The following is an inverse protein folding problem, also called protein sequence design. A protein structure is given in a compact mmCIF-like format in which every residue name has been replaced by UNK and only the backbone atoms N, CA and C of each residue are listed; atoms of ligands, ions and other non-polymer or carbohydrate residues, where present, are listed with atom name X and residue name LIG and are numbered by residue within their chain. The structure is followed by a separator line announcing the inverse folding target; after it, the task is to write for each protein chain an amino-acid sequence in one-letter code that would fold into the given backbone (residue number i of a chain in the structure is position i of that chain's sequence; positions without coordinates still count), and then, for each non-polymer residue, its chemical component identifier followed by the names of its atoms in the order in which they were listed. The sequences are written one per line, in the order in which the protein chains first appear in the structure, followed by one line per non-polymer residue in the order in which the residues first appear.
data_IF_492768949251
#
_entry.id   IF_492768949251
#
_cell.length_a   1.000
_cell.length_b   1.000
_cell.length_c   1.000
_cell.angle_alpha   90.00
_cell.angle_beta   90.00
_cell.angle_gamma   90.00
#
_symmetry.space_group_name_H-M   'P 1'
#
loop_
_entity.id
_entity.type
_entity.pdbx_description
1 polymer ?
#
# COMPACT_ATOMS: atom_id res chain seq x y z
N UNK A 1 0.51 -9.98 -14.44
CA UNK A 1 -0.10 -10.71 -13.23
C UNK A 1 0.80 -11.74 -13.05
N UNK A 2 1.46 -12.40 -13.80
CA UNK A 2 2.13 -13.70 -13.11
C UNK A 2 3.69 -13.55 -12.80
N UNK A 3 4.06 -12.53 -13.53
CA UNK A 3 5.43 -11.87 -13.00
C UNK A 3 5.64 -11.17 -11.36
N UNK A 4 4.87 -10.12 -11.27
CA UNK A 4 4.48 -9.36 -9.87
C UNK A 4 3.99 -10.40 -9.15
N UNK A 5 3.17 -11.43 -9.12
CA UNK A 5 2.72 -12.57 -8.10
C UNK A 5 4.07 -13.09 -7.72
N UNK A 6 4.68 -13.62 -8.58
CA UNK A 6 6.16 -14.74 -8.23
C UNK A 6 7.01 -13.09 -7.12
N UNK A 7 7.20 -12.13 -7.80
CA UNK A 7 7.77 -11.28 -7.14
C UNK A 7 7.24 -10.65 -5.21
N UNK A 8 6.03 -10.96 -5.68
CA UNK A 8 5.41 -10.78 -4.11
C UNK A 8 5.65 -11.86 -3.51
N UNK A 9 5.71 -13.44 -4.01
CA UNK A 9 5.43 -14.44 -3.47
C UNK A 9 7.03 -14.82 -2.86
N UNK A 10 8.19 -14.29 -3.65
CA UNK A 10 9.67 -14.07 -3.55
C UNK A 10 9.89 -13.25 -2.15
N UNK A 11 9.62 -12.47 -2.22
CA UNK A 11 9.46 -11.27 -1.07
C UNK A 11 8.64 -12.22 0.24
N UNK A 12 7.62 -12.31 0.15
CA UNK A 12 6.92 -13.32 0.87
C UNK A 12 8.07 -14.78 1.56
N UNK A 13 8.26 -15.09 1.19
CA UNK A 13 9.37 -16.27 1.23
C UNK A 13 11.03 -16.20 1.92
N UNK A 14 11.71 -15.13 1.21
CA UNK A 14 12.65 -14.59 2.35
C UNK A 14 12.39 -13.93 3.40
N UNK A 15 11.53 -13.41 3.44
CA UNK A 15 11.01 -12.74 5.48
C UNK A 15 10.53 -13.86 6.31
N UNK A 16 9.40 -14.86 5.37
CA UNK A 16 9.25 -16.00 7.01
C UNK A 16 10.83 -16.41 7.20
N UNK A 17 11.72 -17.04 6.26
CA UNK A 17 13.18 -17.59 6.85
C UNK A 17 13.87 -16.48 7.81
N UNK A 18 13.87 -15.30 7.11
CA UNK A 18 14.52 -14.07 8.25
C UNK A 18 13.98 -13.79 9.36
N UNK A 19 12.37 -13.97 9.80
CA UNK A 19 11.53 -13.93 10.74
C UNK A 19 11.79 -15.20 11.74
N UNK A 20 12.30 -16.14 10.81
CA UNK A 20 12.72 -17.62 11.99
C UNK A 20 13.73 -17.72 12.48
N UNK A 21 14.79 -16.57 11.58
CA UNK A 21 16.05 -16.84 12.25
C UNK A 21 16.72 -16.22 13.55
N UNK A 22 15.54 -14.68 13.69
CA UNK A 22 15.19 -13.92 14.45
C UNK A 22 15.29 -14.05 16.06
N UNK A 23 15.92 -13.48 17.20
CA UNK A 23 15.42 -13.63 18.43
C UNK A 23 14.13 -13.40 19.37
N UNK A 24 13.44 -14.13 19.57
CA UNK A 24 12.12 -13.47 20.87
C UNK A 24 12.04 -11.95 20.76
N UNK A 25 13.62 -11.43 21.66
CA UNK A 25 13.20 -9.99 21.68
C UNK A 25 13.28 -9.18 20.32
N UNK A 26 14.43 -9.32 19.42
CA UNK A 26 14.35 -8.63 17.99
C UNK A 26 12.77 -8.69 17.69
N UNK A 27 11.74 -10.08 17.70
CA UNK A 27 10.36 -10.14 16.96
C UNK A 27 9.73 -8.97 17.97
N UNK A 28 9.66 -8.87 19.04
CA UNK A 28 9.01 -8.22 19.97
C UNK A 28 9.39 -6.32 19.91
N UNK A 29 10.27 -6.09 19.67
CA UNK A 29 11.03 -4.44 19.20
C UNK A 29 10.32 -4.46 17.64
N UNK A 30 9.90 -5.08 16.63
CA UNK A 30 9.34 -5.18 15.70
C UNK A 30 8.05 -4.73 15.80
N UNK A 31 7.53 -5.46 16.69
CA UNK A 31 5.81 -5.57 17.03
C UNK A 31 5.94 -3.95 17.67
N UNK A 32 6.48 -3.30 18.61
CA UNK A 32 6.60 -1.89 18.99
C UNK A 32 6.56 -1.11 18.05
N UNK A 33 7.09 -0.85 16.83
CA UNK A 33 7.50 -0.13 15.97
C UNK A 33 6.05 0.02 15.12
N UNK A 34 5.67 -1.02 15.18
CA UNK A 34 4.13 -1.13 13.92
C UNK A 34 2.83 -0.89 15.48
N UNK A 35 3.15 -0.98 16.15
CA UNK A 35 2.08 -0.14 17.26
C UNK A 35 2.01 1.43 17.25
N UNK A 36 3.19 2.02 16.84
CA UNK A 36 3.41 3.73 16.85
C UNK A 36 2.71 3.97 15.18
N UNK A 37 2.07 3.04 14.30
CA UNK A 37 1.80 3.19 13.22
C UNK A 37 1.04 4.50 13.23
N UNK A 38 -0.04 4.90 14.06
CA UNK A 38 -1.03 6.04 14.03
C UNK A 38 -0.29 7.28 14.14
N UNK A 39 0.51 7.59 15.11
CA UNK A 39 1.29 8.79 15.03
C UNK A 39 2.85 8.95 14.62
N UNK A 40 3.75 7.86 14.05
CA UNK A 40 4.99 7.90 13.66
C UNK A 40 4.74 7.25 11.88
N UNK A 41 3.49 6.74 11.53
CA UNK A 41 3.63 6.25 10.06
C UNK A 41 3.84 7.20 9.43
N UNK A 42 4.24 7.13 8.06
CA UNK A 42 4.89 8.07 6.91
C UNK A 42 3.03 8.58 6.37
N UNK A 43 1.82 7.52 6.20
CA UNK A 43 0.82 8.15 6.07
C UNK A 43 0.02 9.34 6.58
N UNK A 44 0.29 9.33 7.90
CA UNK A 44 0.01 10.64 8.42
C UNK A 44 0.68 11.70 8.58
N UNK A 45 2.14 11.14 8.84
CA UNK A 45 3.31 12.18 9.32
C UNK A 45 3.39 12.87 8.04
N UNK A 46 3.50 12.63 6.45
CA UNK A 46 3.69 12.88 5.85
C UNK A 46 2.97 13.29 4.46
N UNK A 47 2.32 12.04 4.48
CA UNK A 47 1.50 12.28 3.14
C UNK A 47 0.28 12.99 3.83
N UNK A 48 -0.62 12.76 4.79
CA UNK A 48 -1.68 13.69 5.42
C UNK A 48 -1.59 15.29 5.40
N UNK A 49 -0.21 15.20 6.64
CA UNK A 49 0.27 16.76 6.79
C UNK A 49 0.50 17.73 5.63
N UNK A 50 1.52 16.81 4.68
CA UNK A 50 2.01 17.82 4.14
C UNK A 50 2.06 17.17 2.86
N UNK A 51 1.79 16.54 2.10
CA UNK A 51 1.47 16.18 0.58
C UNK A 51 0.13 16.29 -0.15
N UNK A 52 -0.75 16.43 0.96
CA UNK A 52 -2.27 16.71 0.59
C UNK A 52 -2.58 17.88 0.20
N UNK A 53 -2.23 18.94 0.74
CA UNK A 53 -1.61 20.31 0.43
C UNK A 53 -1.19 20.84 -0.48
N UNK A 54 0.18 20.01 -1.07
CA UNK A 54 1.28 20.46 -2.13
C UNK A 54 1.13 19.76 -3.41
N UNK A 55 0.47 19.80 -4.53
CA UNK A 55 0.32 19.22 -5.78
C UNK A 55 1.85 18.75 -6.16
N UNK A 56 2.49 19.66 -6.36
CA UNK A 56 3.64 19.43 -7.31
C UNK A 56 4.52 18.56 -6.13
N UNK A 57 4.73 18.21 -4.93
CA UNK A 57 5.22 17.23 -3.94
C UNK A 57 4.46 15.74 -3.93
N UNK A 58 2.75 15.94 -4.06
CA UNK A 58 2.16 14.82 -4.15
C UNK A 58 2.43 13.99 -5.47
N UNK A 59 2.47 14.79 -6.67
CA UNK A 59 3.32 14.59 -8.03
C UNK A 59 4.12 13.61 -7.95
N UNK A 60 5.26 14.39 -7.65
CA UNK A 60 6.45 13.95 -7.46
C UNK A 60 6.83 12.57 -6.57
N UNK A 61 5.71 12.60 -5.52
CA UNK A 61 5.70 11.24 -4.45
C UNK A 61 5.17 10.26 -4.86
N UNK A 62 3.78 10.08 -5.66
CA UNK A 62 2.91 9.46 -5.92
C UNK A 62 2.83 9.07 -8.01
N UNK A 63 3.42 10.03 -8.88
CA UNK A 63 3.55 10.34 -10.26
C UNK A 63 1.92 10.40 -10.57
N UNK A 64 1.39 10.92 -9.65
CA UNK A 64 -0.27 11.16 -10.22
C UNK A 64 -0.32 12.41 -9.51
N UNK A 65 -1.08 13.05 -10.22
CA UNK A 65 -1.89 13.97 -9.67
C UNK A 65 -3.17 14.16 -8.92
N UNK A 66 -3.65 15.36 -7.85
CA UNK A 66 -4.16 14.57 -6.66
C UNK A 66 -5.66 14.16 -7.46
N UNK A 67 -6.12 15.07 -8.49
CA UNK A 67 -7.46 14.88 -9.32
C UNK A 67 -7.20 13.44 -10.03
N UNK A 68 -6.34 13.13 -10.42
CA UNK A 68 -6.20 11.27 -10.76
C UNK A 68 -6.02 10.71 -9.57
N UNK A 69 -5.57 10.86 -8.99
CA UNK A 69 -5.61 9.96 -7.37
C UNK A 69 -6.93 9.56 -6.67
N UNK A 70 -8.16 10.83 -6.82
CA UNK A 70 -8.82 10.85 -5.95
C UNK A 70 -9.97 10.66 -7.32
N UNK A 71 -9.99 10.35 -8.51
CA UNK A 71 -10.32 9.86 -9.36
C UNK A 71 -10.23 8.06 -9.67
N UNK A 72 -9.05 7.32 -9.68
CA UNK A 72 -8.84 6.22 -9.28
C UNK A 72 -9.19 5.43 -7.81
N UNK A 73 -9.01 6.23 -6.55
CA UNK A 73 -9.78 6.22 -5.82
C UNK A 73 -11.26 5.81 -5.72
N UNK A 74 -11.87 6.98 -6.46
CA UNK A 74 -13.27 6.78 -6.22
C UNK A 74 -13.93 5.24 -7.28
N UNK A 75 -13.46 5.02 -8.02
CA UNK A 75 -13.46 3.51 -8.48
C UNK A 75 -13.38 2.55 -7.49
N UNK A 76 -12.62 2.08 -6.93
CA UNK A 76 -11.93 0.94 -6.07
C UNK A 76 -12.33 1.13 -4.99
N UNK A 77 -12.88 2.59 -4.06
CA UNK A 77 -13.03 2.46 -2.68
C UNK A 77 -13.42 1.30 -2.21
N UNK A 78 -14.52 1.15 -2.37
CA UNK A 78 -15.48 0.47 -2.07
C UNK A 78 -15.30 -1.12 -1.82
N UNK A 79 -13.89 -1.52 -2.98
CA UNK A 79 -13.61 -2.75 -3.06
C UNK A 79 -12.62 -3.09 -2.07
N UNK A 80 -11.59 -2.07 -1.77
CA UNK A 80 -10.49 -1.97 -0.48
C UNK A 80 -11.12 -1.68 0.66
N UNK A 81 -11.97 -0.34 0.84
CA UNK A 81 -12.88 -0.57 2.34
C UNK A 81 -12.95 -1.96 2.76
N UNK A 82 -11.71 -2.12 3.94
CA UNK A 82 -12.47 -3.31 4.67
C UNK A 82 -13.65 -2.66 5.93
N UNK A 83 -14.00 -3.51 6.21
CA UNK A 83 -15.28 -3.72 7.64
C UNK A 83 -14.76 -3.62 8.96
N UNK A 84 -15.16 -2.56 9.53
CA UNK A 84 -14.72 -3.30 10.94
C UNK A 84 -15.26 -4.13 11.36
N UNK A 85 -14.24 -5.14 12.45
CA UNK A 85 -14.59 -6.39 12.79
C UNK A 85 -13.89 -6.77 14.72
N UNK A 86 -14.23 -7.85 14.94
CA UNK A 86 -13.93 -7.42 16.63
C UNK A 86 -12.52 -7.43 16.61
N UNK A 87 -11.81 -7.36 16.24
CA UNK A 87 -10.57 -7.31 15.83
C UNK A 87 -9.79 -6.15 15.55
N UNK A 88 -10.66 -5.46 15.08
CA UNK A 88 -9.88 -4.09 14.02
C UNK A 88 -11.10 -2.93 14.72
N UNK A 89 -11.48 -2.43 14.96
CA UNK A 89 -12.53 -1.22 15.55
C UNK A 89 -12.12 0.00 14.60
N UNK A 90 -11.18 0.13 14.41
CA UNK A 90 -10.69 1.62 12.79
C UNK A 90 -10.12 1.16 12.18
N UNK A 91 -10.98 0.51 10.45
CA UNK A 91 -10.45 0.20 9.76
C UNK A 91 -9.53 1.49 9.10
N UNK A 92 -8.41 0.55 8.23
CA UNK A 92 -7.64 1.49 7.25
C UNK A 92 -8.74 2.23 6.12
N UNK A 93 -8.65 3.67 6.51
CA UNK A 93 -9.09 4.23 5.18
C UNK A 93 -8.66 3.91 3.91
N UNK A 94 -9.39 4.18 2.97
CA UNK A 94 -9.30 3.36 1.42
C UNK A 94 -7.77 3.78 0.38
N UNK A 95 -8.00 5.65 1.28
CA UNK A 95 -6.83 6.24 0.63
C UNK A 95 -5.73 5.34 1.12
N UNK A 96 -5.12 5.28 2.80
CA UNK A 96 -4.00 4.21 2.88
C UNK A 96 -3.58 3.47 1.85
N UNK A 97 -4.17 2.49 1.55
CA UNK A 97 -3.71 1.29 0.64
C UNK A 97 -3.33 1.80 -0.23
N UNK A 98 -4.19 2.67 -1.21
CA UNK A 98 -3.79 3.20 -2.59
C UNK A 98 -2.72 4.07 -2.30
N UNK A 99 -2.43 4.92 -1.48
CA UNK A 99 -1.16 5.61 -1.53
C UNK A 99 0.32 4.73 -0.98
N UNK A 100 -0.08 3.58 -0.40
CA UNK A 100 0.68 2.52 -0.30
C UNK A 100 1.15 2.00 -1.33
N UNK A 101 0.40 1.27 -2.40
CA UNK A 101 0.51 0.59 -3.57
C UNK A 101 1.23 1.36 -4.46
N UNK A 102 0.47 2.64 -4.42
CA UNK A 102 1.25 3.58 -5.44
C UNK A 102 2.54 4.45 -5.68
N UNK A 103 3.08 4.42 -3.91
CA UNK A 103 4.22 4.62 -3.64
C UNK A 103 4.94 3.27 -4.03
N UNK A 104 4.89 2.12 -3.90
CA UNK A 104 5.82 1.16 -4.21
C UNK A 104 5.70 1.02 -5.86
N UNK A 105 4.62 1.44 -6.47
CA UNK A 105 4.43 1.29 -8.06
C UNK A 105 6.09 2.62 -8.48
N UNK A 106 5.70 3.51 -7.69
CA UNK A 106 6.47 4.55 -7.86
C UNK A 106 8.45 4.62 -7.70
N UNK A 107 8.62 3.60 -7.00
CA UNK A 107 9.90 3.68 -6.33
C UNK A 107 10.42 2.08 -6.37
N UNK A 108 9.64 0.94 -6.47
CA UNK A 108 10.30 -0.25 -6.59
C UNK A 108 10.75 -0.56 -5.18
N UNK A 109 10.19 0.30 -4.17
CA UNK A 109 10.98 -0.29 -2.76
C UNK A 109 10.60 -1.52 -2.43
N UNK A 110 11.34 -2.48 -1.76
CA UNK A 110 11.15 -3.60 -1.02
C UNK A 110 9.60 -3.72 -0.01
N UNK A 111 9.15 -4.51 0.47
CA UNK A 111 8.25 -4.47 1.19
C UNK A 111 8.88 -3.82 2.98
N UNK A 112 10.05 -4.73 2.77
CA UNK A 112 10.65 -4.20 3.71
C UNK A 112 11.11 -2.93 4.48
N UNK A 113 11.46 -2.43 3.24
CA UNK A 113 11.82 -0.60 3.77
C UNK A 113 10.63 -0.18 3.75
N UNK A 114 9.54 -0.28 3.35
CA UNK A 114 8.05 0.09 3.30
C UNK A 114 7.30 -0.13 4.64
N UNK A 115 7.73 -1.25 5.02
CA UNK A 115 7.39 -2.06 6.23
C UNK A 115 7.84 -0.94 7.32
N UNK A 116 8.88 -0.17 7.51
CA UNK A 116 9.49 0.81 8.46
C UNK A 116 8.55 1.89 8.28
N UNK A 117 8.68 2.64 7.14
CA UNK A 117 8.06 3.94 6.79
C UNK A 117 6.60 3.65 7.10
N UNK A 118 5.65 2.96 6.63
CA UNK A 118 4.69 3.14 6.96
C UNK A 118 4.11 2.08 8.53
N UNK A 119 5.09 1.86 8.71
CA UNK A 119 4.96 0.73 9.98
C UNK A 119 3.61 0.28 9.67
N UNK A 120 3.42 -0.13 8.88
CA UNK A 120 3.02 -1.59 8.78
C UNK A 120 3.86 -3.05 8.55
N UNK A 121 3.33 -4.41 9.00
CA UNK A 121 3.77 -5.41 8.54
C UNK A 121 4.22 -5.88 6.83
N UNK A 122 5.24 -5.89 6.18
CA UNK A 122 5.51 -6.00 5.21
C UNK A 122 4.94 -7.64 4.71
N UNK A 123 4.67 -8.57 5.52
CA UNK A 123 3.30 -9.72 4.81
C UNK A 123 1.99 -8.49 4.73
N UNK A 124 1.72 -7.87 5.62
CA UNK A 124 0.33 -7.48 5.31
C UNK A 124 0.49 -6.04 3.94
N UNK A 125 1.57 -5.63 3.72
CA UNK A 125 2.06 -4.38 2.44
C UNK A 125 1.61 -5.53 1.27
N UNK A 126 2.56 -6.89 1.53
CA UNK A 126 2.20 -6.85 0.42
C UNK A 126 0.92 -8.25 -0.08
N UNK A 127 0.41 -8.16 0.79
CA UNK A 127 -1.13 -8.64 0.51
C UNK A 127 -2.30 -7.33 0.10
N UNK A 128 -2.08 -6.12 0.70
CA UNK A 128 -2.36 -5.06 0.54
C UNK A 128 -2.40 -4.62 -0.73
N UNK A 129 -0.64 -4.59 -1.06
CA UNK A 129 -0.57 -4.40 -2.60
C UNK A 129 -1.09 -5.18 -3.94
N UNK A 130 -1.27 -6.73 -3.90
CA UNK A 130 -1.94 -7.63 -4.29
C UNK A 130 -3.13 -6.82 -4.40
N UNK A 131 -3.75 -6.71 -3.58
CA UNK A 131 -5.44 -6.69 -3.16
C UNK A 131 -6.08 -5.49 -4.07
N UNK A 132 -4.59 -4.15 -4.08
CA UNK A 132 -5.18 -3.01 -4.69
C UNK A 132 -4.96 -3.51 -5.91
N UNK A 133 -3.85 -3.70 -6.74
CA UNK A 133 -3.33 -4.02 -7.76
C UNK A 133 -4.49 -4.65 -8.81
N UNK A 134 -5.02 -6.04 -7.92
CA UNK A 134 -6.12 -6.61 -8.48
C UNK A 134 -7.44 -5.94 -8.94
N UNK A 135 -7.95 -5.17 -8.01
CA UNK A 135 -8.71 -4.03 -8.15
C UNK A 135 -8.60 -3.05 -9.33
N UNK A 136 -7.84 -2.17 -9.32
CA UNK A 136 -7.11 -1.39 -10.29
C UNK A 136 -7.29 -1.97 -11.53
N UNK A 137 -6.75 -3.46 -12.04
CA UNK A 137 -7.13 -3.98 -12.93
C UNK A 137 -8.45 -4.13 -13.35
N UNK A 138 -9.49 -4.86 -12.57
CA UNK A 138 -10.63 -5.27 -13.05
C UNK A 138 -11.20 -4.09 -12.72
N UNK A 139 -11.33 -3.00 -12.49
CA UNK A 139 -12.46 -1.38 -12.28
C UNK A 139 -11.85 -0.75 -13.45
N UNK A 140 -10.20 -0.63 -13.88
CA UNK A 140 -10.16 0.37 -14.49
C UNK A 140 -9.43 -0.13 -15.53
N UNK A 141 -9.24 -1.09 -15.95
CA UNK A 141 -8.55 -2.14 -17.65
C UNK A 141 -9.91 -1.43 -18.60
N UNK A 142 -11.31 -1.82 -18.12
CA UNK A 142 -12.31 -1.93 -18.98
C UNK A 142 -12.89 -0.82 -19.50
N UNK A 143 -12.19 0.31 -19.01
CA UNK A 143 -12.38 1.67 -19.57
C UNK A 143 -11.06 2.30 -20.32
N UNK A 144 -9.76 1.72 -19.60
CA UNK A 144 -9.02 3.34 -20.44
C UNK A 144 -8.48 1.96 -21.22
N UNK A 145 -8.33 0.35 -21.55
CA UNK A 145 -7.29 -0.38 -22.17
C UNK A 145 -8.58 -1.19 -23.66
N UNK A 146 -9.68 -1.07 -23.05
CA UNK A 146 -10.65 -1.81 -24.51
C UNK A 146 -11.29 -0.46 -25.16
N UNK A 147 -11.50 0.67 -24.53
CA UNK A 147 -11.67 2.10 -25.14
C UNK A 147 -10.79 2.30 -26.37
N UNK A 148 -9.34 1.98 -26.51
CA UNK A 148 -8.07 2.01 -27.34
C UNK A 148 -8.22 0.85 -27.93
N UNK A 149 -9.00 0.26 -28.33
CA UNK A 149 -9.09 -1.27 -29.54
C UNK A 149 -10.13 -0.90 -30.45
N UNK A 150 -10.82 0.57 -30.22
CA UNK A 150 -11.83 0.34 -31.75
C UNK A 150 -11.62 1.60 -31.95
N UNK A 151 -10.65 2.30 -31.75
CA UNK A 151 -10.61 3.99 -32.05
C UNK A 151 -9.38 4.12 -32.79
#
# INVERSE_FOLDING_TARGET
MGILANVLLEEEDEDDSLLLSLSKSQRSNINKILESRKEEGCHNTLITRHLMDDETKFHQYFRLSKTQFFEVLSYIENDITKTPNTFVNEPISACQPLCLTLRYLATEESFRSMSFNYRISHNHISLIIRDVLTTICEKLMPIYLFTNLYT
#
